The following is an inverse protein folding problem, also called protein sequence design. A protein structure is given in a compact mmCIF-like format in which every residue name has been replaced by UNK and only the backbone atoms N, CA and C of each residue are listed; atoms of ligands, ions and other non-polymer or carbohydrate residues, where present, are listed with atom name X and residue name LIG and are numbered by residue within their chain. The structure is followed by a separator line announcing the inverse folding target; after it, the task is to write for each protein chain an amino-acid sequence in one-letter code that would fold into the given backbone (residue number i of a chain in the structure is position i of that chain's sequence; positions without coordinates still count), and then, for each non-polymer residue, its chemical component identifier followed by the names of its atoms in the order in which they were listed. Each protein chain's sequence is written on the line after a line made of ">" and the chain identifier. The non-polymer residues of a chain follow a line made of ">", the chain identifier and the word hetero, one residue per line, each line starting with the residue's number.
data_IF_467014262434
#
_entry.id   IF_467014262434
#
_cell.length_a   1.000
_cell.length_b   1.000
_cell.length_c   1.000
_cell.angle_alpha   90.00
_cell.angle_beta   90.00
_cell.angle_gamma   90.00
#
_symmetry.space_group_name_H-M   'P 1'
#
loop_
_entity.id
_entity.type
_entity.pdbx_description
1 polymer ?
#
# COMPACT_ATOMS: atom_id res chain seq x y z
N UNK A 1 11.69 20.56 -13.64
CA UNK A 1 12.01 19.08 -12.54
C UNK A 1 13.66 19.24 -12.25
N UNK A 2 14.25 19.60 -11.27
CA UNK A 2 15.86 19.51 -11.76
C UNK A 2 16.16 17.63 -11.42
N UNK A 3 17.94 17.84 -11.70
CA UNK A 3 18.42 16.13 -11.53
C UNK A 3 17.92 15.94 -10.11
N UNK A 4 18.30 16.67 -9.09
CA UNK A 4 18.15 16.82 -7.32
C UNK A 4 16.59 15.97 -7.34
N UNK A 5 15.84 16.45 -7.74
CA UNK A 5 14.33 16.17 -7.85
C UNK A 5 14.28 14.58 -8.40
N UNK A 6 14.64 14.21 -9.63
CA UNK A 6 14.55 13.02 -10.38
C UNK A 6 15.14 11.80 -9.60
N UNK A 7 16.32 12.28 -8.85
CA UNK A 7 16.93 10.92 -8.14
C UNK A 7 16.26 10.64 -7.16
N UNK A 8 15.71 11.93 -5.95
CA UNK A 8 14.59 11.76 -5.07
C UNK A 8 13.48 10.70 -5.72
N UNK A 9 13.18 10.68 -6.39
CA UNK A 9 11.68 10.12 -7.04
C UNK A 9 12.16 8.69 -7.17
N UNK A 10 13.09 8.81 -7.97
CA UNK A 10 13.75 7.50 -8.22
C UNK A 10 14.07 6.67 -6.80
N UNK A 11 15.10 7.13 -5.97
CA UNK A 11 15.20 6.56 -5.01
C UNK A 11 13.87 5.95 -3.55
N UNK A 12 12.75 6.89 -3.97
CA UNK A 12 11.72 6.90 -3.04
C UNK A 12 10.90 5.84 -3.69
N UNK A 13 10.92 5.61 -5.03
CA UNK A 13 10.54 4.41 -5.94
C UNK A 13 10.88 3.10 -5.44
N UNK A 14 12.37 3.16 -5.36
CA UNK A 14 12.83 2.09 -5.46
C UNK A 14 13.12 1.83 -3.48
N UNK A 15 12.67 2.70 -2.95
CA UNK A 15 12.37 2.00 -1.48
C UNK A 15 10.92 1.26 -1.14
N UNK A 16 10.19 2.39 -2.01
CA UNK A 16 8.76 1.41 -2.28
C UNK A 16 8.44 0.05 -2.43
N UNK A 17 9.26 -0.47 -3.56
CA UNK A 17 9.61 -1.85 -4.35
C UNK A 17 9.93 -2.25 -3.40
N UNK A 18 11.10 -1.79 -2.73
CA UNK A 18 11.81 -3.20 -1.22
C UNK A 18 10.99 -3.60 -0.41
N UNK A 19 10.07 -2.43 -0.08
CA UNK A 19 8.86 -2.47 1.17
C UNK A 19 7.78 -3.64 0.37
N UNK A 20 7.10 -3.62 -0.73
CA UNK A 20 6.47 -4.31 -1.11
C UNK A 20 6.76 -6.18 -1.22
N UNK A 21 8.18 -5.98 -1.46
CA UNK A 21 8.82 -7.34 -1.71
C UNK A 21 8.64 -7.71 0.00
N UNK A 22 9.04 -7.07 0.90
CA UNK A 22 9.00 -7.17 2.12
C UNK A 22 8.57 -7.61 3.16
N UNK A 23 6.77 -7.03 2.52
CA UNK A 23 5.64 -7.01 3.05
C UNK A 23 4.68 -8.02 3.56
N UNK A 24 5.06 -9.22 2.40
CA UNK A 24 4.30 -10.30 2.94
C UNK A 24 5.16 -11.28 4.30
N UNK A 25 6.40 -11.22 4.29
CA UNK A 25 7.45 -11.48 5.39
C UNK A 25 7.39 -11.17 6.80
N UNK A 26 7.05 -9.30 6.60
CA UNK A 26 7.15 -8.50 7.66
C UNK A 26 6.06 -8.18 8.69
N UNK A 27 4.32 -8.86 7.67
CA UNK A 27 3.07 -8.46 7.96
C UNK A 27 3.29 -9.72 9.17
N UNK A 28 2.81 -8.68 10.41
CA UNK A 28 2.54 -10.01 11.89
C UNK A 28 1.21 -10.76 11.41
N UNK A 29 1.16 -11.77 11.85
CA UNK A 29 0.32 -12.57 11.44
C UNK A 29 -0.79 -12.71 12.68
N UNK A 30 -0.95 -11.85 13.96
CA UNK A 30 -1.92 -11.41 14.62
C UNK A 30 -1.73 -10.74 15.99
N UNK A 31 -1.92 -9.56 16.08
CA UNK A 31 -2.40 -8.70 15.37
C UNK A 31 -1.25 -7.86 14.50
N UNK A 32 -1.99 -7.59 13.06
CA UNK A 32 -1.05 -6.55 12.27
C UNK A 32 -0.82 -5.07 12.85
N UNK A 33 -0.18 -4.24 12.25
CA UNK A 33 0.02 -3.14 12.62
C UNK A 33 -1.69 -2.23 12.39
N UNK A 34 -2.28 -2.37 11.86
CA UNK A 34 -3.42 -2.20 11.46
C UNK A 34 -4.43 -2.22 12.85
N UNK A 35 -4.62 -3.38 12.66
CA UNK A 35 -5.25 -4.01 13.85
C UNK A 35 -5.25 -3.58 14.98
N UNK A 36 -3.60 -3.57 15.58
CA UNK A 36 -3.16 -2.85 16.87
C UNK A 36 -3.58 -1.26 16.92
N UNK A 37 -3.04 -0.78 16.06
CA UNK A 37 -3.95 0.80 15.78
C UNK A 37 -5.02 0.64 15.93
N UNK A 38 -6.06 0.42 15.30
CA UNK A 38 -7.63 -0.09 15.80
C UNK A 38 -7.64 -0.34 16.96
N UNK A 39 -6.93 -1.59 17.72
CA UNK A 39 -7.59 -1.78 19.46
C UNK A 39 -6.75 -1.30 20.18
N UNK A 40 -5.46 0.39 19.83
CA UNK A 40 -5.11 1.23 20.75
C UNK A 40 -6.08 2.38 20.52
N UNK A 41 -6.48 3.19 19.36
CA UNK A 41 -7.63 3.91 19.33
C UNK A 41 -9.46 3.73 19.71
N UNK A 42 -9.28 2.37 20.42
CA UNK A 42 -10.55 1.42 21.17
C UNK A 42 -11.18 1.43 20.10
N UNK A 43 -10.86 1.47 18.89
CA UNK A 43 -12.22 1.11 17.82
C UNK A 43 -12.87 -0.37 18.34
N UNK A 44 -14.09 -0.05 18.66
CA UNK A 44 -14.86 -1.67 18.45
C UNK A 44 -14.59 -2.67 17.59
N UNK A 45 -14.31 -4.19 18.06
CA UNK A 45 -14.35 -4.77 16.91
C UNK A 45 -15.28 -5.45 16.11
N UNK A 46 -16.54 -5.19 16.83
CA UNK A 46 -18.30 -5.11 16.36
C UNK A 46 -18.18 -3.91 15.27
N UNK A 47 -17.00 -3.27 15.31
CA UNK A 47 -17.57 -1.85 14.00
C UNK A 47 -15.83 -2.05 13.21
N UNK A 48 -14.96 -2.83 13.50
CA UNK A 48 -14.09 -3.45 12.57
C UNK A 48 -14.82 -4.75 11.81
N UNK A 49 -16.07 -4.74 11.65
CA UNK A 49 -16.67 -5.65 10.98
C UNK A 49 -16.55 -5.05 9.28
N UNK A 50 -15.98 -5.24 8.83
CA UNK A 50 -15.47 -4.94 7.27
C UNK A 50 -16.88 -4.37 6.49
N UNK A 51 -17.30 -3.48 6.54
CA UNK A 51 -18.51 -3.48 5.71
C UNK A 51 -18.29 -3.74 4.03
N UNK A 52 -17.43 -3.50 3.54
CA UNK A 52 -17.00 -4.34 2.45
C UNK A 52 -15.63 -5.44 2.66
N UNK A 53 -15.75 -6.89 2.76
CA UNK A 53 -14.42 -7.47 2.73
C UNK A 53 -13.26 -6.66 1.56
N UNK A 54 -12.37 -6.62 2.32
CA UNK A 54 -10.75 -6.78 2.00
C UNK A 54 -10.68 -8.04 0.52
N UNK A 55 -10.30 -7.18 -0.63
CA UNK A 55 -9.95 -8.48 -1.37
C UNK A 55 -8.82 -8.92 -1.31
N UNK A 56 -7.78 -8.60 -0.70
CA UNK A 56 -6.78 -9.11 0.25
C UNK A 56 -6.17 -8.68 1.56
N UNK A 57 -6.76 -9.22 2.32
CA UNK A 57 -6.42 -9.59 3.37
C UNK A 57 -5.09 -9.49 4.00
N UNK A 58 -4.44 -8.62 4.74
CA UNK A 58 -3.08 -9.03 5.33
C UNK A 58 -2.44 -9.14 4.04
N UNK A 59 -2.32 -8.81 3.30
CA UNK A 59 -1.62 -8.65 1.81
C UNK A 59 -1.58 -9.79 1.50
N UNK A 60 -2.46 -10.97 1.87
CA UNK A 60 -2.15 -12.41 1.19
C UNK A 60 -3.15 -12.48 0.19
N UNK A 61 -2.43 -12.98 -0.71
CA UNK A 61 -3.20 -13.98 -2.31
C UNK A 61 -2.97 -15.33 -2.08
N UNK A 62 -4.07 -16.45 -2.25
CA UNK A 62 -4.24 -17.42 -1.81
C UNK A 62 -3.80 -17.95 -3.09
N UNK A 63 -4.27 -17.52 -4.51
CA UNK A 63 -4.22 -18.43 -5.70
C UNK A 63 -2.73 -18.11 -6.40
N UNK A 64 -1.84 -17.32 -6.13
CA UNK A 64 -0.03 -17.16 -6.38
C UNK A 64 0.54 -17.59 -5.26
N UNK A 65 0.48 -17.75 -3.85
CA UNK A 65 1.03 -17.97 -2.77
C UNK A 65 1.76 -15.95 -2.80
N UNK A 66 2.87 -16.25 -2.19
CA UNK A 66 4.05 -15.03 -1.97
C UNK A 66 4.37 -14.52 -3.39
N UNK A 67 4.45 -15.02 -4.38
CA UNK A 67 4.77 -14.33 -5.72
C UNK A 67 2.98 -13.64 -6.33
N UNK A 68 2.12 -13.98 -5.86
CA UNK A 68 1.17 -13.39 -5.98
C UNK A 68 0.79 -11.98 -5.15
N UNK A 69 1.60 -12.45 -3.42
CA UNK A 69 1.08 -11.22 -3.26
C UNK A 69 2.26 -10.07 -3.19
N UNK A 70 3.07 -10.19 -3.55
CA UNK A 70 4.10 -9.41 -3.71
C UNK A 70 3.64 -8.76 -5.43
N UNK A 71 3.08 -9.55 -5.98
CA UNK A 71 2.40 -8.91 -8.08
C UNK A 71 1.77 -8.19 -7.18
N UNK A 72 0.55 -8.52 -6.58
CA UNK A 72 -0.73 -7.22 -6.20
C UNK A 72 -0.60 -5.92 -5.85
N UNK A 73 0.56 -6.33 -4.76
CA UNK A 73 1.47 -4.73 -3.79
C UNK A 73 1.99 -3.90 -4.97
N UNK A 74 2.53 -4.90 -5.75
CA UNK A 74 3.28 -3.74 -7.13
C UNK A 74 2.24 -2.84 -7.60
N UNK A 75 1.46 -4.00 -8.08
CA UNK A 75 0.36 -3.31 -8.53
C UNK A 75 -0.39 -2.44 -8.50
N UNK A 76 -1.00 -2.50 -6.99
CA UNK A 76 -1.67 -1.57 -5.95
C UNK A 76 -0.57 0.01 -6.03
N UNK A 77 1.01 -0.38 -5.89
CA UNK A 77 1.89 0.48 -5.91
C UNK A 77 2.14 1.23 -7.03
N UNK A 78 1.74 0.64 -8.87
CA UNK A 78 1.43 1.31 -9.69
C UNK A 78 0.02 2.57 -10.02
N UNK A 79 -0.69 1.40 -9.39
CA UNK A 79 -2.39 2.17 -9.33
C UNK A 79 -2.03 3.22 -8.91
N UNK A 80 -2.01 3.53 -7.43
CA UNK A 80 -1.93 4.81 -6.30
C UNK A 80 -0.88 5.67 -7.18
N UNK A 81 0.30 5.60 -7.77
CA UNK A 81 1.24 6.39 -8.74
C UNK A 81 0.79 7.16 -9.75
N UNK A 82 -0.20 6.39 -10.42
CA UNK A 82 -0.56 6.65 -11.75
C UNK A 82 -2.10 7.75 -11.18
N UNK A 83 -2.66 7.35 -10.62
CA UNK A 83 -4.03 8.35 -9.83
C UNK A 83 -3.08 9.80 -9.21
N UNK A 84 -2.06 9.60 -8.35
CA UNK A 84 -1.58 10.65 -7.89
C UNK A 84 -0.98 11.67 -8.93
N UNK A 85 -0.53 10.95 -10.04
CA UNK A 85 -0.19 11.52 -11.00
C UNK A 85 -1.47 12.41 -11.63
N UNK A 86 -2.11 11.98 -12.13
CA UNK A 86 -3.04 12.08 -12.81
C UNK A 86 -4.65 13.05 -11.79
N UNK A 87 -4.05 13.30 -10.51
CA UNK A 87 -4.53 14.40 -9.45
C UNK A 87 -3.95 15.55 -9.55
N UNK A 88 -2.25 14.99 -9.95
CA UNK A 88 -1.38 16.26 -10.04
C UNK A 88 -1.68 17.45 -11.29
N UNK A 89 -1.81 15.97 -12.50
CA UNK A 89 -2.05 16.92 -13.54
C UNK A 89 -3.37 17.98 -13.91
N UNK A 90 -4.44 17.08 -13.02
CA UNK A 90 -5.32 17.97 -12.90
C UNK A 90 -5.49 19.19 -12.36
N UNK A 91 -5.07 19.25 -11.19
CA UNK A 91 -4.52 20.42 -10.51
C UNK A 91 -3.76 21.48 -10.94
N UNK A 92 -2.22 20.85 -11.61
CA UNK A 92 -1.74 21.55 -12.20
C UNK A 92 -2.37 22.43 -13.53
N UNK A 93 -3.55 21.84 -13.96
CA UNK A 93 -4.26 22.37 -15.18
C UNK A 93 -5.40 23.37 -15.07
N UNK A 94 -5.57 23.61 -13.48
CA UNK A 94 -6.45 24.86 -12.92
C UNK A 94 -5.48 25.91 -12.16
N UNK A 95 -4.28 25.34 -11.85
CA UNK A 95 -3.02 26.96 -11.74
C UNK A 95 -2.61 27.55 -12.23
#
# INVERSE_FOLDING_TARGET
>A
MDKRDKTLIIIAIAVCVVICCLSPFIASGDPDGLEKSAEDASVPENKTTEVVASPFPDYTYEPLEVIGEVGVLILGVLLTLLCALAVGQIVKRRS
#
